data_IF_777294173468
#
_entry.id   IF_777294173468
#
_cell.length_a   1.000
_cell.length_b   1.000
_cell.length_c   1.000
_cell.angle_alpha   90.00
_cell.angle_beta   90.00
_cell.angle_gamma   90.00
#
_symmetry.space_group_name_H-M   'P 1'
#
loop_
_entity.id
_entity.type
_entity.pdbx_description
1 polymer ?
#
# COMPACT_ATOMS: atom_id res chain seq x y z
N UNK A 1 -32.15 -21.77 48.94
CA UNK A 1 -31.62 -20.38 48.16
C UNK A 1 -29.90 -20.32 48.29
N UNK A 2 -29.13 -21.07 47.53
CA UNK A 2 -28.14 -20.69 47.69
C UNK A 2 -27.90 -19.85 46.16
N UNK A 3 -27.28 -18.61 46.33
CA UNK A 3 -27.30 -17.89 45.31
C UNK A 3 -25.81 -18.04 44.18
N UNK A 4 -25.85 -17.92 43.09
CA UNK A 4 -24.58 -17.99 42.22
C UNK A 4 -23.56 -17.96 42.35
N UNK A 5 -22.37 -19.09 42.30
CA UNK A 5 -21.20 -19.29 42.08
C UNK A 5 -20.87 -20.06 40.93
N UNK A 6 -19.80 -20.02 40.56
CA UNK A 6 -19.79 -20.25 38.90
C UNK A 6 -20.10 -19.54 37.83
N UNK A 7 -20.21 -18.53 37.44
CA UNK A 7 -19.85 -17.50 36.06
C UNK A 7 -18.39 -17.36 36.25
N UNK A 8 -17.43 -17.91 35.76
CA UNK A 8 -15.91 -17.56 35.84
C UNK A 8 -15.16 -18.47 35.26
N UNK A 9 -14.99 -19.28 34.42
CA UNK A 9 -14.11 -20.45 33.73
C UNK A 9 -14.66 -21.02 32.25
N UNK A 10 -13.86 -20.28 31.63
CA UNK A 10 -14.20 -20.58 29.69
C UNK A 10 -14.28 -19.46 28.91
N UNK A 11 -14.31 -18.01 29.29
CA UNK A 11 -13.85 -16.95 28.27
C UNK A 11 -12.29 -17.05 28.44
N UNK A 12 -12.05 -18.14 27.60
CA UNK A 12 -10.71 -18.17 27.06
C UNK A 12 -10.82 -16.98 26.20
N UNK A 13 -10.52 -15.75 26.31
CA UNK A 13 -10.03 -14.58 25.07
C UNK A 13 -8.93 -15.34 24.60
N UNK A 14 -8.80 -16.12 23.95
CA UNK A 14 -7.63 -16.38 22.96
C UNK A 14 -7.62 -14.95 22.63
N UNK A 15 -6.68 -13.99 23.05
CA UNK A 15 -5.96 -12.91 22.54
C UNK A 15 -5.11 -13.54 22.13
N UNK A 16 -4.53 -14.08 20.63
CA UNK A 16 -4.16 -14.64 19.59
C UNK A 16 -3.92 -13.09 19.19
N UNK A 17 -2.74 -12.80 20.01
CA UNK A 17 -2.00 -11.86 19.30
C UNK A 17 -1.84 -12.26 18.10
N UNK A 18 -2.45 -11.12 17.56
CA UNK A 18 -1.99 -10.72 15.38
C UNK A 18 -0.95 -10.52 15.93
N UNK A 19 0.12 -11.64 15.83
CA UNK A 19 1.82 -10.85 15.95
C UNK A 19 1.60 -10.15 14.49
N UNK A 20 2.32 -9.12 15.08
CA UNK A 20 2.97 -8.10 13.36
C UNK A 20 3.78 -8.94 12.10
N UNK A 21 3.33 -9.16 11.63
CA UNK A 21 4.00 -9.66 10.25
C UNK A 21 5.52 -9.20 10.89
N UNK A 22 6.50 -10.28 10.27
CA UNK A 22 7.78 -10.27 10.58
C UNK A 22 8.29 -10.13 9.10
N UNK A 23 7.56 -10.74 7.92
CA UNK A 23 7.82 -10.35 6.51
C UNK A 23 6.96 -10.01 5.65
N UNK A 24 7.60 -9.02 4.23
CA UNK A 24 6.70 -8.60 4.24
C UNK A 24 6.97 -8.46 2.43
N UNK A 25 5.66 -8.58 1.87
CA UNK A 25 6.03 -8.34 -0.03
C UNK A 25 5.50 -7.01 0.25
N UNK A 26 6.41 -6.52 -0.67
CA UNK A 26 6.29 -4.87 -1.34
C UNK A 26 5.88 -4.83 -2.82
N UNK A 27 4.70 -3.98 -3.12
CA UNK A 27 4.23 -4.07 -4.54
C UNK A 27 4.16 -2.47 -4.55
N UNK A 28 4.97 -2.23 -6.09
CA UNK A 28 4.46 -0.36 -5.99
C UNK A 28 3.63 -0.63 -7.56
N UNK A 29 2.85 0.36 -7.52
CA UNK A 29 2.37 0.67 -9.06
C UNK A 29 3.01 2.08 -9.38
N UNK A 30 3.75 2.24 -10.68
CA UNK A 30 3.97 2.96 -11.17
C UNK A 30 3.07 4.21 -12.44
N UNK A 31 2.91 5.43 -12.50
CA UNK A 31 2.63 6.48 -13.19
C UNK A 31 2.83 6.20 -14.54
N UNK A 32 2.60 7.33 -15.46
CA UNK A 32 3.19 7.19 -17.10
C UNK A 32 4.85 7.46 -16.62
N UNK A 33 5.47 7.09 -17.52
CA UNK A 33 7.03 6.82 -17.63
C UNK A 33 8.01 6.45 -16.49
N UNK A 34 6.78 5.21 -15.73
CA UNK A 34 8.06 4.60 -15.00
C UNK A 34 8.33 3.15 -15.06
N UNK A 35 7.33 2.70 -14.98
CA UNK A 35 7.65 1.15 -16.43
C UNK A 35 6.46 1.28 -17.74
N UNK A 36 6.99 0.25 -18.47
CA UNK A 36 6.18 -0.32 -19.77
C UNK A 36 4.72 -0.35 -18.79
N UNK A 37 3.43 0.39 -19.46
CA UNK A 37 2.00 0.51 -18.87
C UNK A 37 1.97 -0.57 -18.46
N UNK A 38 1.62 -1.96 -19.56
CA UNK A 38 1.18 -3.53 -18.77
C UNK A 38 2.21 -4.41 -18.22
N UNK A 39 3.67 -3.68 -17.34
CA UNK A 39 4.51 -4.70 -17.02
C UNK A 39 3.84 -4.70 -15.44
N UNK A 40 4.51 -6.07 -15.28
CA UNK A 40 4.34 -6.26 -13.58
C UNK A 40 5.85 -7.50 -13.80
N UNK A 41 6.61 -7.10 -13.07
CA UNK A 41 8.12 -7.47 -12.62
C UNK A 41 8.35 -7.72 -11.35
N UNK A 42 8.87 -8.91 -11.00
CA UNK A 42 9.76 -9.09 -9.83
C UNK A 42 11.13 -7.96 -9.93
N UNK A 43 11.27 -7.09 -9.13
CA UNK A 43 12.49 -6.70 -8.57
C UNK A 43 13.43 -7.88 -8.34
N UNK A 44 15.09 -7.58 -9.40
CA UNK A 44 15.90 -8.19 -8.54
C UNK A 44 16.84 -7.76 -7.69
N UNK A 45 16.38 -6.49 -7.64
CA UNK A 45 17.38 -5.86 -6.53
C UNK A 45 16.31 -5.19 -5.29
N UNK A 46 16.82 -5.70 -4.14
CA UNK A 46 15.94 -5.09 -2.44
C UNK A 46 17.18 -3.95 -1.91
N UNK A 47 16.77 -3.36 -1.40
CA UNK A 47 18.10 -2.31 -0.92
C UNK A 47 18.37 -2.73 0.65
N UNK A 48 19.13 -2.73 1.35
CA UNK A 48 19.56 -3.85 2.56
C UNK A 48 18.90 -3.14 3.70
N UNK A 49 18.50 -1.35 3.52
CA UNK A 49 17.38 -0.83 4.46
C UNK A 49 15.72 -1.61 4.27
N UNK A 50 15.77 -2.10 2.82
CA UNK A 50 14.18 -2.29 2.82
C UNK A 50 14.17 -4.05 3.62
N UNK A 51 15.31 -4.60 2.96
CA UNK A 51 15.41 -6.19 3.82
C UNK A 51 15.48 -6.20 5.13
N UNK A 52 16.34 -5.48 5.49
CA UNK A 52 16.50 -5.18 6.92
C UNK A 52 14.96 -5.55 7.83
N UNK A 53 14.23 -4.28 7.30
CA UNK A 53 12.77 -3.84 7.21
C UNK A 53 11.23 -5.38 7.03
N UNK A 54 12.46 -6.13 7.04
CA UNK A 54 11.74 -7.80 6.57
C UNK A 54 11.00 -7.79 4.92
N UNK A 55 11.45 -7.01 3.61
CA UNK A 55 10.78 -6.76 2.84
C UNK A 55 11.58 -8.04 1.92
N UNK A 56 11.29 -8.98 1.80
CA UNK A 56 12.03 -10.43 1.13
C UNK A 56 11.49 -10.37 -0.87
N UNK A 57 10.56 -9.50 -0.84
CA UNK A 57 9.77 -9.51 -2.39
C UNK A 57 9.36 -8.35 -3.02
N UNK A 58 10.19 -7.59 -4.27
CA UNK A 58 9.45 -6.45 -4.31
C UNK A 58 8.97 -6.66 -5.72
N UNK A 59 7.64 -6.47 -6.01
CA UNK A 59 7.35 -6.22 -7.65
C UNK A 59 6.98 -5.03 -8.20
N UNK A 60 7.45 -5.05 -9.35
CA UNK A 60 7.20 -3.21 -9.35
C UNK A 60 5.89 -3.36 -10.90
N UNK A 61 5.19 -2.51 -11.01
CA UNK A 61 3.75 -2.78 -12.32
C UNK A 61 3.83 -1.38 -12.75
N UNK A 62 3.01 -1.26 -14.15
CA UNK A 62 2.77 0.16 -14.53
C UNK A 62 1.45 0.48 -14.02
N UNK A 63 0.66 1.41 -15.12
CA UNK A 63 0.02 2.04 -14.60
C UNK A 63 -1.30 1.36 -15.31
N UNK A 64 -0.82 0.54 -16.33
CA UNK A 64 -1.74 -0.15 -17.09
C UNK A 64 -1.89 -1.94 -16.77
N UNK A 65 -0.96 -2.22 -16.04
CA UNK A 65 -1.16 -3.57 -15.06
C UNK A 65 -2.69 -4.10 -15.09
N UNK A 66 -2.77 -5.59 -15.94
CA UNK A 66 -4.25 -5.97 -15.72
C UNK A 66 -4.78 -6.72 -14.17
N UNK A 67 -5.13 -6.92 -14.26
CA UNK A 67 -5.60 -8.01 -13.15
C UNK A 67 -5.62 -9.42 -12.88
N UNK A 68 -5.46 -9.73 -14.12
CA UNK A 68 -4.90 -11.09 -14.65
C UNK A 68 -3.64 -11.41 -14.13
N UNK A 69 -2.94 -10.12 -14.02
CA UNK A 69 -1.47 -10.50 -13.80
C UNK A 69 -1.08 -10.23 -12.58
N UNK A 70 -2.23 -9.81 -11.38
CA UNK A 70 -2.37 -9.60 -10.02
C UNK A 70 -2.09 -11.06 -9.12
N UNK A 71 -2.73 -12.60 -9.66
CA UNK A 71 -2.43 -13.45 -9.49
C UNK A 71 -0.85 -13.73 -9.01
N UNK A 72 -0.17 -13.37 -9.92
CA UNK A 72 1.48 -13.45 -9.95
C UNK A 72 2.14 -13.34 -8.54
N UNK A 73 1.41 -12.06 -7.70
CA UNK A 73 1.73 -11.49 -6.54
C UNK A 73 0.97 -12.40 -5.43
N UNK A 74 -0.50 -12.72 -5.67
CA UNK A 74 -1.15 -12.57 -4.83
C UNK A 74 -1.08 -14.23 -4.53
N UNK A 75 -0.30 -15.20 -5.32
CA UNK A 75 -0.25 -16.82 -4.97
C UNK A 75 0.95 -16.85 -3.99
N UNK A 76 1.62 -15.49 -3.36
CA UNK A 76 2.76 -15.61 -2.50
C UNK A 76 2.03 -15.98 -0.87
N UNK A 77 1.32 -15.48 -0.80
CA UNK A 77 0.63 -15.19 0.71
C UNK A 77 -0.44 -17.00 0.83
N UNK A 78 -0.25 -17.40 0.28
CA UNK A 78 -1.15 -18.71 0.42
C UNK A 78 -2.31 -18.56 0.87
N UNK A 79 -3.37 -18.55 0.30
CA UNK A 79 -4.48 -18.18 0.58
C UNK A 79 -5.78 -18.91 0.18
N UNK A 80 -6.09 -19.54 1.08
CA UNK A 80 -7.70 -20.71 0.85
C UNK A 80 -8.77 -20.30 1.99
N UNK A 81 -9.78 -20.24 0.99
CA UNK A 81 -11.34 -19.96 1.67
C UNK A 81 -11.38 -18.74 2.18
N UNK A 82 -10.87 -17.88 1.32
CA UNK A 82 -10.57 -16.27 1.49
C UNK A 82 -9.90 -16.01 2.77
N UNK A 83 -8.93 -16.73 3.09
CA UNK A 83 -8.53 -16.51 4.35
C UNK A 83 -6.77 -16.86 3.96
N UNK A 84 -5.92 -15.95 4.65
CA UNK A 84 -4.55 -16.12 4.59
C UNK A 84 -3.51 -16.89 5.64
N UNK A 85 -3.36 -18.21 5.27
CA UNK A 85 -2.28 -19.54 6.03
C UNK A 85 -0.90 -18.66 6.59
N UNK A 86 -0.51 -17.79 5.78
CA UNK A 86 0.53 -17.65 6.27
C UNK A 86 0.50 -16.25 7.21
N UNK A 87 0.58 -16.40 8.43
CA UNK A 87 0.27 -15.17 8.81
C UNK A 87 1.51 -14.33 9.17
N UNK A 88 2.40 -14.87 8.83
CA UNK A 88 3.87 -14.26 9.10
C UNK A 88 4.46 -13.26 7.78
N UNK A 89 3.31 -13.60 6.69
CA UNK A 89 3.73 -12.50 5.53
C UNK A 89 2.26 -11.73 5.62
N UNK A 90 3.38 -10.27 5.59
CA UNK A 90 2.39 -8.71 5.29
C UNK A 90 2.39 -8.22 3.81
N UNK A 91 1.74 -7.25 3.36
CA UNK A 91 1.71 -6.65 2.45
C UNK A 91 1.90 -5.00 2.14
N UNK A 92 2.96 -4.28 1.58
CA UNK A 92 2.87 -3.44 1.73
C UNK A 92 2.59 -2.48 -0.23
N UNK A 93 1.66 -1.84 0.36
CA UNK A 93 1.63 -1.29 -1.52
C UNK A 93 2.22 -0.16 -1.49
N UNK A 94 2.36 0.77 -2.74
CA UNK A 94 2.74 1.76 -2.85
C UNK A 94 2.16 2.64 -4.39
N UNK A 95 1.36 3.29 -4.11
CA UNK A 95 1.14 3.83 -5.51
C UNK A 95 1.12 5.41 -5.92
N UNK A 96 2.17 5.78 -6.81
CA UNK A 96 2.66 6.62 -7.36
C UNK A 96 1.92 7.30 -8.34
N UNK A 97 1.38 8.24 -8.77
CA UNK A 97 0.64 9.41 -9.60
C UNK A 97 -0.28 8.21 -10.12
N UNK A 98 -0.34 7.61 -11.33
CA UNK A 98 -1.69 6.68 -12.16
C UNK A 98 -1.16 5.56 -11.44
N UNK A 99 -0.39 5.21 -10.98
CA UNK A 99 -0.26 3.84 -10.49
C UNK A 99 -1.50 3.54 -9.33
N UNK A 100 -1.66 4.71 -8.47
CA UNK A 100 -2.56 4.47 -6.99
C UNK A 100 -3.96 4.52 -7.62
N UNK A 101 -4.75 3.82 -9.04
CA UNK A 101 -6.00 3.15 -9.34
C UNK A 101 -6.01 1.63 -9.14
N UNK A 102 -4.30 1.74 -9.27
CA UNK A 102 -4.08 -0.12 -9.58
C UNK A 102 -4.09 -0.54 -8.27
N UNK A 103 -2.63 0.28 -7.33
CA UNK A 103 -2.61 0.09 -5.96
C UNK A 103 -4.35 -0.01 -5.54
N UNK A 104 -5.48 0.65 -5.26
CA UNK A 104 -6.07 0.38 -5.00
C UNK A 104 -6.83 -0.89 -5.27
N UNK A 105 -6.94 -1.28 -6.77
CA UNK A 105 -7.83 -2.27 -7.15
C UNK A 105 -6.74 -3.26 -6.76
N UNK A 106 -5.90 -3.66 -6.40
CA UNK A 106 -4.94 -4.56 -5.55
C UNK A 106 -5.21 -4.70 -4.33
N UNK A 107 -5.37 -3.64 -3.72
CA UNK A 107 -5.47 -4.26 -2.48
C UNK A 107 -6.69 -4.89 -2.30
N UNK A 108 -8.27 -4.09 -3.00
CA UNK A 108 -9.24 -5.43 -2.99
C UNK A 108 -9.16 -6.54 -3.48
N UNK A 109 -7.92 -6.67 -4.42
CA UNK A 109 -8.16 -8.22 -4.84
C UNK A 109 -7.96 -9.40 -3.74
N UNK A 110 -6.56 -8.56 -3.28
CA UNK A 110 -5.62 -9.34 -1.67
C UNK A 110 -6.83 -9.43 -0.61
N UNK A 111 -7.56 -8.20 -0.62
CA UNK A 111 -8.60 -8.20 0.47
C UNK A 111 -9.94 -9.61 0.37
N UNK A 112 -10.25 -9.25 -0.95
CA UNK A 112 -10.93 -10.35 -1.12
C UNK A 112 -10.24 -11.80 -1.42
N UNK A 113 -9.04 -12.39 -1.78
CA UNK A 113 -8.87 -13.39 -1.78
C UNK A 113 -8.22 -14.29 -0.76
N UNK A 114 -7.91 -13.28 0.47
CA UNK A 114 -7.14 -13.74 1.78
C UNK A 114 -7.56 -13.00 2.55
N UNK A 115 -8.64 -12.22 2.74
CA UNK A 115 -9.60 -11.51 3.82
C UNK A 115 -8.81 -11.10 4.81
N UNK A 116 -7.26 -10.33 4.60
CA UNK A 116 -6.75 -9.40 5.08
C UNK A 116 -6.19 -8.16 4.59
N UNK A 117 -6.17 -7.05 5.45
CA UNK A 117 -6.22 -6.14 4.71
C UNK A 117 -4.58 -5.85 4.76
N UNK A 118 -4.05 -5.22 3.25
CA UNK A 118 -2.76 -4.82 3.60
C UNK A 118 -2.40 -4.18 4.52
N UNK A 119 -0.84 -4.47 5.37
CA UNK A 119 -0.69 -3.92 6.43
C UNK A 119 -0.50 -2.39 6.16
N UNK A 120 0.37 -2.03 5.21
CA UNK A 120 0.39 -0.62 4.74
C UNK A 120 0.17 -0.35 3.25
N UNK A 121 -0.65 1.01 3.35
CA UNK A 121 -0.73 0.95 1.85
C UNK A 121 -0.12 2.81 1.77
N UNK A 122 0.89 3.52 0.69
CA UNK A 122 0.99 4.75 0.72
C UNK A 122 0.94 5.13 -0.71
N UNK A 123 0.50 6.39 -0.80
CA UNK A 123 -1.00 6.95 -2.01
C UNK A 123 0.58 8.03 -1.84
N UNK A 124 1.09 7.99 -3.13
CA UNK A 124 2.19 9.24 -3.29
C UNK A 124 1.23 10.18 -4.83
N UNK A 125 0.93 11.17 -4.70
CA UNK A 125 0.63 12.53 -5.51
C UNK A 125 -0.56 11.64 -6.65
N UNK A 126 -1.85 10.60 -5.97
CA UNK A 126 -2.54 9.97 -6.74
C UNK A 126 -3.16 10.57 -7.86
N UNK A 127 -3.56 10.11 -8.93
CA UNK A 127 -4.23 10.86 -9.98
C UNK A 127 -4.90 8.98 -10.81
N UNK A 128 -6.17 9.78 -11.34
CA UNK A 128 -7.09 9.26 -11.70
C UNK A 128 -7.20 9.17 -13.43
N UNK A 129 -6.96 9.98 -13.45
CA UNK A 129 -6.71 10.60 -15.37
C UNK A 129 -5.68 11.80 -15.49
N UNK A 130 -5.24 11.53 -17.17
CA UNK A 130 -4.76 12.78 -17.47
C UNK A 130 -4.84 14.11 -16.14
N UNK A 131 -5.90 14.69 -15.60
CA UNK A 131 -6.13 15.59 -14.66
C UNK A 131 -6.61 15.84 -14.02
N UNK A 132 -7.48 14.40 -13.42
CA UNK A 132 -8.27 13.87 -12.03
C UNK A 132 -7.65 13.48 -10.76
N UNK A 133 -7.88 13.97 -9.84
CA UNK A 133 -7.27 13.79 -8.67
C UNK A 133 -8.17 12.08 -8.33
N UNK A 134 -7.33 11.27 -7.88
CA UNK A 134 -7.96 10.02 -7.21
C UNK A 134 -8.54 10.32 -6.33
N UNK A 135 -9.19 8.96 -5.14
CA UNK A 135 -10.00 9.63 -4.10
C UNK A 135 -10.62 8.42 -3.50
N UNK A 136 -9.55 7.06 -3.82
CA UNK A 136 -10.75 6.08 -2.95
C UNK A 136 -9.10 5.90 -2.28
N UNK A 137 -9.93 5.54 -0.94
CA UNK A 137 -8.60 4.65 0.23
C UNK A 137 -8.40 3.07 -0.39
N UNK A 138 -6.93 2.92 -0.62
CA UNK A 138 -6.72 1.11 -0.56
C UNK A 138 -7.18 0.46 0.88
N UNK A 139 -7.98 -0.64 0.73
CA UNK A 139 -7.73 -1.81 2.07
C UNK A 139 -6.68 -1.85 2.73
N UNK A 140 -6.14 -1.48 3.47
CA UNK A 140 -5.40 -1.28 4.19
C UNK A 140 -5.62 -0.93 5.53
N UNK A 141 -4.62 -1.66 7.26
CA UNK A 141 -4.66 -1.02 7.92
C UNK A 141 -4.24 0.29 8.57
N UNK A 142 -3.02 0.33 8.12
CA UNK A 142 -2.28 1.76 7.85
C UNK A 142 -2.11 2.53 6.59
N UNK A 143 -2.96 3.55 6.10
CA UNK A 143 -2.71 4.46 4.91
C UNK A 143 -2.12 6.02 4.78
N UNK A 144 -1.10 5.97 4.54
CA UNK A 144 -0.65 7.30 4.51
C UNK A 144 -0.79 8.21 2.63
N UNK A 145 -1.06 9.17 2.91
CA UNK A 145 -1.33 9.54 1.32
C UNK A 145 -0.82 10.95 1.04
N UNK A 146 0.46 10.86 0.64
CA UNK A 146 1.35 12.61 0.14
C UNK A 146 1.13 12.88 -1.12
N UNK A 147 0.28 14.26 -1.32
CA UNK A 147 0.08 14.82 -2.03
C UNK A 147 0.00 16.32 -2.41
N UNK A 148 -0.01 16.80 -3.56
CA UNK A 148 -0.09 18.83 -4.05
C UNK A 148 -1.19 18.97 -4.27
N UNK A 149 -1.67 20.33 -3.77
CA UNK A 149 -3.03 21.00 -3.77
C UNK A 149 -3.09 21.42 -5.16
N UNK A 150 -1.72 22.03 -5.62
CA UNK A 150 -1.30 23.03 -6.71
C UNK A 150 -0.84 22.68 -7.88
N UNK A 151 -1.10 23.15 -8.99
CA UNK A 151 -0.79 22.94 -10.53
C UNK A 151 -1.65 21.67 -11.60
N UNK A 152 -1.21 21.38 -12.77
CA UNK A 152 -2.77 20.98 -13.45
C UNK A 152 -2.61 19.78 -13.04
N UNK A 153 -1.42 19.08 -12.57
CA UNK A 153 -1.02 17.68 -12.08
C UNK A 153 -1.85 17.83 -10.42
N UNK A 154 -2.77 17.70 -9.95
CA UNK A 154 -2.73 17.56 -8.45
C UNK A 154 -3.71 16.13 -7.71
N UNK A 155 -2.90 16.21 -6.58
CA UNK A 155 -3.71 15.14 -5.77
C UNK A 155 -4.86 16.06 -4.68
N UNK A 156 -5.41 14.43 -4.21
CA UNK A 156 -6.24 15.28 -3.27
C UNK A 156 -5.99 14.59 -2.31
N UNK A 157 -6.68 14.81 -0.63
CA UNK A 157 -7.03 13.95 0.61
C UNK A 157 -7.30 13.19 -0.24
N UNK A 158 -7.27 11.84 0.57
CA UNK A 158 -7.82 10.66 0.35
C UNK A 158 -8.69 10.45 2.13
N UNK A 159 -10.05 10.28 1.95
CA UNK A 159 -10.76 10.28 3.19
C UNK A 159 -10.14 8.96 3.76
N UNK A 160 -9.72 9.08 5.25
CA UNK A 160 -10.02 8.00 6.40
C UNK A 160 -8.14 7.47 5.66
N UNK A 161 -7.11 7.98 5.28
CA UNK A 161 -6.14 8.27 5.55
C UNK A 161 -5.75 9.06 6.21
N UNK A 162 -4.12 8.73 6.64
CA UNK A 162 -3.59 10.40 7.03
C UNK A 162 -3.21 11.44 5.49
N UNK A 163 -3.15 12.30 5.84
CA UNK A 163 -2.52 13.20 4.80
C UNK A 163 -2.20 14.09 5.11
N UNK A 164 -0.98 13.88 3.95
CA UNK A 164 0.36 14.88 4.27
C UNK A 164 0.03 15.72 2.95
N UNK A 165 0.29 17.17 2.68
CA UNK A 165 0.18 18.09 1.68
C UNK A 165 1.71 18.41 1.59
N UNK A 166 1.61 18.09 0.76
CA UNK A 166 3.25 18.25 0.22
C UNK A 166 3.59 19.44 -0.76
N UNK A 167 2.52 20.28 -1.23
CA UNK A 167 2.96 21.68 -2.08
C UNK A 167 3.84 22.76 -1.88
N UNK A 168 4.24 22.87 -0.29
CA UNK A 168 5.38 23.14 0.18
C UNK A 168 6.64 22.82 -1.20
N UNK A 169 6.75 21.59 -0.85
CA UNK A 169 8.07 20.81 -1.69
C UNK A 169 8.27 22.01 -3.47
N UNK A 170 7.06 22.22 -3.88
CA UNK A 170 6.98 22.92 -4.82
C UNK A 170 7.15 24.53 -5.02
N UNK A 171 7.79 25.23 -4.03
CA UNK A 171 7.93 26.53 -4.19
C UNK A 171 8.32 27.21 -5.00
N UNK A 172 9.22 26.81 -5.96
CA UNK A 172 9.63 27.38 -6.89
C UNK A 172 9.75 26.76 -8.40
N UNK A 173 8.92 25.90 -8.65
CA UNK A 173 8.36 24.47 -9.31
C UNK A 173 6.80 24.71 -9.49
N UNK A 174 6.26 24.08 -10.97
CA UNK A 174 4.95 23.93 -11.21
C UNK A 174 4.42 23.01 -12.19
N UNK A 175 3.67 22.30 -12.66
CA UNK A 175 3.25 21.34 -13.63
C UNK A 175 3.83 19.88 -13.18
N UNK A 176 4.52 19.54 -14.11
CA UNK A 176 5.30 18.29 -13.67
C UNK A 176 6.80 17.98 -12.99
N UNK A 177 7.31 19.11 -13.54
CA UNK A 177 8.37 19.30 -12.30
C UNK A 177 8.22 18.84 -10.75
N UNK A 178 7.44 19.92 -10.33
CA UNK A 178 6.55 19.94 -9.05
C UNK A 178 5.63 18.30 -8.79
N UNK A 179 4.89 17.53 -9.78
CA UNK A 179 4.92 16.12 -9.41
C UNK A 179 5.81 15.21 -9.06
N UNK A 180 7.15 15.55 -10.06
CA UNK A 180 8.04 14.82 -9.73
C UNK A 180 9.16 14.97 -8.58
N UNK A 181 8.76 16.12 -7.77
CA UNK A 181 9.32 16.20 -6.62
C UNK A 181 8.64 15.47 -5.38
N UNK A 182 7.45 15.70 -5.77
CA UNK A 182 6.30 15.21 -4.22
C UNK A 182 6.26 13.54 -4.64
N UNK A 183 6.73 13.29 -5.97
CA UNK A 183 6.72 11.48 -5.99
C UNK A 183 7.86 11.33 -5.15
N UNK A 184 9.07 11.93 -6.00
CA UNK A 184 10.39 11.66 -4.88
C UNK A 184 10.15 11.94 -3.32
N UNK A 185 9.57 13.00 -2.84
CA UNK A 185 9.31 13.31 -1.19
C UNK A 185 8.93 12.56 -1.17
N UNK A 186 7.56 12.08 -1.79
CA UNK A 186 6.37 11.14 -1.03
C UNK A 186 7.44 9.71 -0.64
N UNK A 187 8.05 9.23 -1.57
CA UNK A 187 8.81 7.87 -1.65
C UNK A 187 9.56 7.74 -0.90
N UNK A 188 10.61 9.10 -0.41
CA UNK A 188 11.79 8.96 0.40
C UNK A 188 10.55 8.35 2.21
N UNK A 189 9.87 9.19 2.28
CA UNK A 189 9.24 9.29 3.24
C UNK A 189 8.17 8.08 3.64
N UNK A 190 7.65 7.39 2.52
CA UNK A 190 7.23 5.55 2.69
C UNK A 190 8.43 4.69 2.88
N UNK A 191 9.60 5.05 2.52
CA UNK A 191 10.76 4.26 2.19
C UNK A 191 11.06 4.11 3.73
N UNK A 192 11.32 5.79 4.34
CA UNK A 192 11.43 5.90 5.91
C UNK A 192 10.47 5.04 6.95
N UNK A 193 9.27 5.35 6.48
CA UNK A 193 8.05 4.61 7.36
C UNK A 193 8.21 3.40 7.55
N UNK A 194 8.69 2.66 5.68
CA UNK A 194 8.99 0.94 5.86
C UNK A 194 10.05 0.59 6.62
N UNK A 195 11.11 1.40 6.88
CA UNK A 195 12.50 1.09 7.31
C UNK A 195 12.76 0.81 8.84
N UNK A 196 11.35 1.31 9.56
CA UNK A 196 11.13 1.49 11.08
C UNK A 196 10.24 0.23 10.81
N UNK A 197 10.03 -0.36 10.46
CA UNK A 197 8.88 -1.83 10.60
C UNK A 197 9.90 -2.10 11.78
#
# INVERSE_FOLDING_TARGET
>A
MLKATFFLISLLISFSSFASPDRYILVTFHGLGGLESGALEESLYITSNISDAGVERMYNAGHGVSKRKFKMVLDNFDCRDGKQMRADMGLIIIGYSWGARKSYDFSKAYFKKCGRKADRAYMIDGIQKLITSFRHRPVAQVCKNYYKRKGIISGKALEGCENFNKTEVCEKTSGMECHQKVLSEGLNLAMEDIAGL
#
